data_IF_327478303139
#
_entry.id   IF_327478303139
#
_cell.length_a   1.000
_cell.length_b   1.000
_cell.length_c   1.000
_cell.angle_alpha   90.00
_cell.angle_beta   90.00
_cell.angle_gamma   90.00
#
_symmetry.space_group_name_H-M   'P 1'
#
loop_
_entity.id
_entity.type
_entity.pdbx_description
1 polymer ?
#
# COMPACT_ATOMS: atom_id res chain seq x y z
N UNK A 1 -8.34 -3.52 13.77
CA UNK A 1 -6.91 -3.75 13.94
C UNK A 1 -6.14 -2.36 13.45
N UNK A 2 -5.59 -2.27 14.56
CA UNK A 2 -4.59 -0.64 13.94
C UNK A 2 -3.52 -1.64 14.01
N UNK A 3 -2.43 -0.47 12.92
CA UNK A 3 -1.29 -1.60 12.22
C UNK A 3 -0.32 -0.11 12.54
N UNK A 4 0.78 -0.22 12.61
CA UNK A 4 1.82 0.85 13.17
C UNK A 4 2.22 1.17 12.00
N UNK A 5 2.05 0.55 10.56
CA UNK A 5 3.15 1.04 9.48
C UNK A 5 2.16 1.07 8.03
N UNK A 6 2.55 2.09 7.15
CA UNK A 6 1.50 1.91 5.84
C UNK A 6 2.17 1.92 4.89
N UNK A 7 2.02 1.82 3.69
CA UNK A 7 2.84 2.14 2.64
C UNK A 7 1.67 3.16 1.20
N UNK A 8 2.84 3.86 0.93
CA UNK A 8 2.05 5.25 0.15
C UNK A 8 2.94 4.68 -1.16
N UNK A 9 1.51 5.14 -2.32
CA UNK A 9 1.93 5.36 -3.77
C UNK A 9 1.66 6.30 -3.96
N UNK A 10 2.22 7.20 -5.73
CA UNK A 10 1.98 8.46 -5.98
C UNK A 10 2.20 8.51 -7.11
N UNK A 11 1.39 8.92 -8.32
CA UNK A 11 2.29 9.04 -9.85
C UNK A 11 3.04 9.66 -10.22
N UNK A 12 3.57 10.14 -11.04
CA UNK A 12 4.75 10.89 -11.12
C UNK A 12 4.12 12.12 -11.62
N UNK A 13 4.80 13.52 -10.77
CA UNK A 13 3.88 14.59 -11.32
C UNK A 13 4.88 15.47 -12.40
N UNK A 14 3.77 16.12 -13.26
CA UNK A 14 4.31 17.28 -14.15
C UNK A 14 4.16 18.54 -14.05
N UNK A 15 5.61 19.04 -13.41
CA UNK A 15 5.61 20.16 -13.12
C UNK A 15 7.07 20.94 -13.79
N UNK A 16 6.59 22.09 -14.19
CA UNK A 16 7.91 22.43 -14.87
C UNK A 16 8.79 24.08 -14.11
N UNK A 17 9.85 22.66 -12.72
CA UNK A 17 11.57 23.38 -12.92
C UNK A 17 12.38 21.92 -12.02
N UNK A 18 11.92 20.69 -12.23
CA UNK A 18 12.96 19.82 -11.66
C UNK A 18 12.03 18.36 -11.70
N UNK A 19 12.89 17.62 -12.28
CA UNK A 19 12.27 15.79 -13.12
C UNK A 19 11.27 15.69 -13.37
N UNK A 20 10.81 16.11 -13.98
CA UNK A 20 9.79 15.57 -14.86
C UNK A 20 9.29 13.91 -14.97
N UNK A 21 10.24 13.20 -14.35
CA UNK A 21 10.09 11.78 -13.98
C UNK A 21 10.57 11.37 -12.79
N UNK A 22 10.84 12.10 -11.82
CA UNK A 22 11.58 11.81 -10.51
C UNK A 22 10.72 11.36 -9.47
N UNK A 23 11.00 10.50 -8.27
CA UNK A 23 9.74 10.15 -6.93
C UNK A 23 10.41 11.55 -6.27
N UNK A 24 9.06 12.37 -5.54
CA UNK A 24 9.82 12.79 -3.96
C UNK A 24 11.22 12.18 -3.80
N UNK A 25 11.96 13.06 -2.92
CA UNK A 25 12.95 12.41 -2.07
C UNK A 25 12.46 11.59 -1.12
N UNK A 26 13.04 10.69 -1.25
CA UNK A 26 13.01 9.27 0.10
C UNK A 26 12.01 8.40 -1.14
N UNK A 27 11.65 8.42 -1.92
CA UNK A 27 10.83 8.08 -2.26
C UNK A 27 11.34 6.40 -3.06
N UNK A 28 10.73 5.35 -3.60
CA UNK A 28 11.28 4.84 -4.54
C UNK A 28 10.37 4.45 -5.70
N UNK A 29 11.01 4.74 -6.83
CA UNK A 29 10.51 4.64 -8.23
C UNK A 29 10.17 3.19 -8.76
N UNK A 30 9.18 2.56 -8.79
CA UNK A 30 8.99 2.01 -9.70
C UNK A 30 8.21 1.98 -10.81
N UNK A 31 8.63 1.53 -11.95
CA UNK A 31 8.03 1.93 -13.70
C UNK A 31 7.56 3.84 -13.39
N UNK A 32 5.98 3.96 -13.31
CA UNK A 32 5.57 5.16 -13.56
C UNK A 32 4.41 5.62 -12.19
N UNK A 33 5.58 5.10 -11.09
CA UNK A 33 4.92 4.54 -10.09
C UNK A 33 5.92 5.41 -8.10
N UNK A 34 5.76 5.94 -7.62
CA UNK A 34 6.32 6.18 -6.96
C UNK A 34 5.91 5.19 -5.22
N UNK A 35 6.85 4.68 -4.72
CA UNK A 35 6.62 4.11 -3.45
C UNK A 35 7.66 4.63 -2.01
N UNK A 36 6.84 4.61 -0.73
CA UNK A 36 7.29 5.01 0.40
C UNK A 36 6.86 4.30 1.51
N UNK A 37 7.67 3.83 2.98
CA UNK A 37 7.02 3.24 3.37
C UNK A 37 7.19 4.49 5.02
N UNK A 38 5.98 4.18 5.71
CA UNK A 38 5.89 5.07 6.80
C UNK A 38 5.60 4.47 7.90
N UNK A 39 6.25 4.66 9.44
CA UNK A 39 6.44 4.09 10.49
C UNK A 39 5.00 5.11 11.28
N UNK A 40 3.83 5.40 11.15
CA UNK A 40 2.61 5.83 12.42
C UNK A 40 1.33 4.82 12.25
N UNK A 41 1.32 4.96 13.47
CA UNK A 41 0.17 4.10 14.24
C UNK A 41 -1.41 4.85 13.85
N UNK A 42 -1.72 3.87 12.84
CA UNK A 42 -3.27 4.56 12.40
C UNK A 42 -3.97 2.84 11.64
N UNK A 43 -5.25 3.15 12.22
CA UNK A 43 -6.34 2.72 10.98
C UNK A 43 -6.18 2.91 10.08
N UNK A 44 -6.69 1.82 9.01
CA UNK A 44 -6.80 1.68 7.59
C UNK A 44 -6.92 3.21 6.76
N UNK A 45 -8.84 3.51 7.64
CA UNK A 45 -9.17 4.86 7.02
C UNK A 45 -8.02 6.14 6.96
N UNK A 46 -7.57 6.74 8.71
CA UNK A 46 -6.64 7.51 8.64
C UNK A 46 -5.77 7.04 7.95
N UNK A 47 -5.06 5.97 7.61
CA UNK A 47 -3.88 5.63 6.77
C UNK A 47 -4.31 6.55 4.83
N UNK A 48 -5.11 5.40 4.60
CA UNK A 48 -5.77 6.39 3.44
C UNK A 48 -5.79 7.60 3.33
N UNK A 49 -6.24 8.46 4.69
CA UNK A 49 -6.44 9.78 4.53
C UNK A 49 -5.18 10.25 4.71
N UNK A 50 -4.31 10.20 5.37
CA UNK A 50 -2.71 10.20 5.19
C UNK A 50 -2.25 10.35 3.84
N UNK A 51 -2.49 9.34 3.59
CA UNK A 51 -1.66 9.42 1.75
C UNK A 51 -2.14 10.04 0.95
N UNK A 52 -3.87 10.30 0.97
CA UNK A 52 -4.44 11.29 0.14
C UNK A 52 -4.08 12.78 0.56
N UNK A 53 -3.46 12.92 1.85
CA UNK A 53 -3.08 14.50 1.97
C UNK A 53 -2.00 14.51 1.35
N UNK A 54 -1.05 13.44 1.10
CA UNK A 54 0.25 13.56 0.53
C UNK A 54 -0.18 13.57 -1.29
N UNK A 55 -1.26 13.94 -1.80
CA UNK A 55 -0.90 13.09 -3.13
C UNK A 55 -1.00 12.09 -3.47
N UNK A 56 -1.52 11.00 -2.76
CA UNK A 56 -1.05 9.35 -2.86
C UNK A 56 -2.22 8.58 -2.36
N UNK A 57 -2.28 7.22 -2.74
CA UNK A 57 -2.61 6.05 -2.20
C UNK A 57 -2.06 5.24 -0.94
N UNK A 58 -2.95 4.85 -0.23
CA UNK A 58 -2.19 3.36 0.31
C UNK A 58 -1.89 2.56 -0.74
N UNK A 59 -0.97 1.75 -1.22
CA UNK A 59 -0.17 1.00 -2.04
C UNK A 59 -1.59 -0.15 -2.99
N UNK A 60 -1.28 0.30 -3.93
CA UNK A 60 -2.04 -1.25 -4.82
C UNK A 60 -0.65 -2.04 -5.40
N UNK A 61 -0.97 -3.09 -5.61
CA UNK A 61 -0.03 -4.39 -6.14
C UNK A 61 -0.47 -4.94 -7.35
N UNK A 62 0.09 -5.05 -7.99
CA UNK A 62 -0.58 -5.14 -9.61
C UNK A 62 0.42 -6.57 -10.43
N UNK A 63 1.10 -6.58 -9.73
CA UNK A 63 2.87 -7.56 -10.00
C UNK A 63 3.04 -8.98 -8.78
N UNK A 64 3.67 -9.78 -8.63
CA UNK A 64 4.48 -10.61 -8.41
C UNK A 64 5.99 -10.13 -7.99
N UNK A 65 6.02 -9.01 -9.12
CA UNK A 65 7.38 -8.23 -8.59
C UNK A 65 7.00 -6.87 -7.88
N UNK A 66 5.73 -6.25 -8.00
CA UNK A 66 5.59 -5.14 -7.06
C UNK A 66 5.31 -5.56 -5.25
N UNK A 67 4.72 -6.72 -5.80
CA UNK A 67 4.68 -7.49 -4.31
C UNK A 67 6.36 -7.70 -3.28
N UNK A 68 7.21 -8.11 -4.13
CA UNK A 68 8.57 -8.36 -3.98
C UNK A 68 9.36 -7.15 -3.28
N UNK A 69 9.19 -6.06 -4.15
CA UNK A 69 9.55 -5.02 -4.13
C UNK A 69 9.07 -3.79 -3.25
N UNK A 70 7.76 -4.72 -2.70
CA UNK A 70 6.87 -3.56 -1.30
C UNK A 70 7.41 -4.27 -0.14
N UNK A 71 7.65 -5.66 -0.26
CA UNK A 71 8.46 -6.52 1.03
C UNK A 71 9.95 -6.01 1.10
N UNK A 72 10.40 -5.62 0.28
CA UNK A 72 12.14 -5.35 0.05
C UNK A 72 12.21 -3.97 0.99
N UNK A 73 11.13 -2.80 0.48
CA UNK A 73 11.09 -1.64 1.20
C UNK A 73 10.84 -1.72 2.22
N UNK A 74 9.97 -2.46 3.08
CA UNK A 74 9.56 -2.83 4.66
C UNK A 74 10.45 -3.20 4.90
N UNK A 75 11.16 -4.49 4.71
CA UNK A 75 12.26 -4.88 4.93
C UNK A 75 13.40 -3.81 5.34
N UNK A 76 13.68 -2.81 4.33
CA UNK A 76 14.83 -1.66 4.26
C UNK A 76 14.76 -0.92 5.66
N UNK A 77 13.53 -0.59 6.00
CA UNK A 77 12.52 0.72 7.09
C UNK A 77 12.59 -0.34 8.38
N UNK A 78 12.01 -1.53 8.26
CA UNK A 78 11.51 -1.99 9.24
C UNK A 78 12.27 -3.55 9.47
N UNK A 79 13.59 -3.92 9.96
CA UNK A 79 13.52 -4.79 9.67
C UNK A 79 13.06 -6.29 10.31
N UNK A 80 12.23 -5.82 11.49
CA UNK A 80 11.55 -6.66 12.42
C UNK A 80 10.17 -7.40 11.35
N UNK A 81 10.06 -6.53 10.22
CA UNK A 81 9.20 -7.10 9.53
C UNK A 81 7.56 -7.31 9.86
N UNK A 82 7.40 -6.06 10.65
CA UNK A 82 6.06 -5.76 10.72
C UNK A 82 4.93 -5.49 9.70
N UNK A 83 3.97 -5.90 10.38
CA UNK A 83 2.62 -5.91 8.81
C UNK A 83 2.21 -4.45 8.26
N UNK A 84 2.11 -4.54 7.67
CA UNK A 84 1.48 -2.54 7.14
C UNK A 84 0.48 -2.94 6.48
N UNK A 85 -0.57 -2.07 6.77
CA UNK A 85 -1.70 -1.41 5.87
C UNK A 85 -1.04 -1.63 4.10
N UNK A 86 -2.08 -1.74 3.12
CA UNK A 86 -2.03 -2.02 1.67
C UNK A 86 -3.63 -1.47 1.38
N UNK A 87 -4.04 -0.79 0.36
CA UNK A 87 -4.81 0.02 -0.31
C UNK A 87 -5.89 -1.16 -0.37
N UNK A 88 -5.79 -2.02 -0.53
CA UNK A 88 -6.78 -3.23 -0.72
C UNK A 88 -7.97 -3.75 0.16
N UNK A 89 -9.09 -3.12 -0.43
CA UNK A 89 -10.26 -3.22 0.97
C UNK A 89 -11.55 -4.05 0.56
N UNK A 90 -12.31 -4.28 1.35
CA UNK A 90 -13.60 -5.32 1.00
C UNK A 90 -14.73 -4.41 1.81
N UNK A 91 -14.49 -3.83 1.88
CA UNK A 91 -15.51 -2.97 3.11
C UNK A 91 -17.07 -2.27 3.01
N UNK A 92 -16.95 -2.40 1.22
CA UNK A 92 -18.18 -1.81 0.61
C UNK A 92 -19.26 -3.04 0.31
N UNK A 93 -18.77 -3.81 0.13
CA UNK A 93 -19.32 -5.19 -0.29
C UNK A 93 -18.69 -6.26 -0.16
N UNK A 94 -19.05 -7.36 1.22
CA UNK A 94 -18.71 -8.55 1.31
C UNK A 94 -18.09 -9.28 -0.15
N UNK A 95 -17.40 -10.17 0.18
CA UNK A 95 -16.03 -10.58 -0.95
C UNK A 95 -15.97 -9.84 -2.31
N UNK A 96 -15.79 -8.48 -2.15
CA UNK A 96 -15.71 -7.95 -3.31
C UNK A 96 -14.54 -7.13 -2.60
N UNK A 97 -12.82 -7.23 -3.10
CA UNK A 97 -12.03 -6.13 -2.72
C UNK A 97 -11.63 -5.16 -4.05
N UNK A 98 -11.26 -4.16 -3.82
CA UNK A 98 -11.09 -3.22 -4.51
C UNK A 98 -10.27 -2.12 -3.59
N UNK A 99 -8.72 -1.82 -4.69
CA UNK A 99 -7.56 -0.68 -4.53
C UNK A 99 -7.98 0.55 -3.87
N UNK A 100 -8.04 1.21 -3.37
CA UNK A 100 -8.34 2.63 -3.26
C UNK A 100 -7.86 3.60 -3.69
N UNK A 101 -6.76 3.50 -4.60
CA UNK A 101 -6.40 4.17 -5.49
C UNK A 101 -7.46 3.83 -6.94
N UNK A 102 -8.90 3.24 -6.87
CA UNK A 102 -9.46 2.60 -7.87
C UNK A 102 -8.48 2.10 -9.17
N UNK A 103 -8.04 1.38 -8.63
CA UNK A 103 -7.04 0.73 -9.82
C UNK A 103 -8.00 -0.59 -9.98
N UNK A 104 -7.77 -1.14 -11.08
CA UNK A 104 -8.01 -2.57 -11.59
C UNK A 104 -7.55 -4.41 -10.27
N UNK A 105 -8.27 -4.33 -9.71
CA UNK A 105 -7.81 -5.84 -8.97
C UNK A 105 -7.36 -6.91 -10.02
N UNK A 106 -6.31 -6.65 -10.59
CA UNK A 106 -5.42 -8.27 -11.44
C UNK A 106 -4.69 -8.88 -10.51
N UNK A 107 -4.64 -8.76 -9.20
CA UNK A 107 -3.58 -9.45 -8.76
C UNK A 107 -3.39 -9.77 -7.11
N UNK A 108 -3.44 -10.67 -6.86
CA UNK A 108 -3.97 -10.95 -5.03
C UNK A 108 -3.05 -12.10 -4.75
N UNK A 109 -2.19 -12.03 -3.21
CA UNK A 109 -1.33 -12.96 -2.87
C UNK A 109 -2.02 -13.05 -1.64
N UNK A 110 -3.17 -13.98 -1.19
CA UNK A 110 -3.39 -14.45 0.44
C UNK A 110 -2.46 -15.38 0.78
N UNK A 111 -2.26 -15.07 2.30
CA UNK A 111 -1.74 -16.26 3.18
C UNK A 111 -2.91 -17.34 2.99
N UNK A 112 -2.49 -18.29 3.27
CA UNK A 112 -3.08 -19.92 3.53
C UNK A 112 -4.16 -19.56 4.28
N UNK A 113 -5.58 -19.37 4.19
CA UNK A 113 -6.61 -19.56 4.92
C UNK A 113 -7.13 -18.05 5.14
N UNK A 114 -6.68 -17.53 4.46
CA UNK A 114 -7.00 -15.78 4.43
C UNK A 114 -7.97 -15.54 2.84
N UNK A 115 -8.62 -14.55 2.16
CA UNK A 115 -8.89 -13.75 3.35
C UNK A 115 -10.57 -14.46 4.15
N UNK A 116 -10.06 -14.73 5.66
CA UNK A 116 -11.35 -15.62 6.51
C UNK A 116 -12.24 -14.66 6.98
N UNK A 117 -12.29 -13.33 6.84
CA UNK A 117 -13.27 -12.39 6.86
C UNK A 117 -13.99 -12.24 8.57
N UNK A 118 -13.02 -12.95 9.46
CA UNK A 118 -12.77 -13.10 10.75
C UNK A 118 -12.94 -11.83 11.46
N UNK A 119 -14.33 -11.13 12.53
CA UNK A 119 -14.00 -10.02 13.02
C UNK A 119 -14.41 -9.09 12.42
N UNK A 120 -15.75 -9.36 11.34
CA UNK A 120 -15.30 -8.42 9.76
C UNK A 120 -14.53 -7.78 9.51
N UNK A 121 -13.09 -8.56 8.96
CA UNK A 121 -11.97 -7.47 8.55
C UNK A 121 -12.46 -7.54 7.08
N UNK A 122 -12.07 -6.68 6.63
CA UNK A 122 -12.33 -5.57 5.40
C UNK A 122 -11.02 -4.96 4.66
N UNK A 123 -10.50 -4.78 5.45
CA UNK A 123 -8.90 -3.98 5.18
C UNK A 123 -7.76 -4.64 4.95
N UNK A 124 -6.55 -4.93 4.31
CA UNK A 124 -5.79 -5.89 3.90
C UNK A 124 -4.60 -4.96 4.43
N UNK A 125 -3.22 -5.92 5.33
CA UNK A 125 -2.50 -5.93 5.08
C UNK A 125 -1.58 -6.68 4.41
N UNK A 126 -0.23 -6.32 4.23
CA UNK A 126 1.02 -6.75 4.30
C UNK A 126 1.74 -7.91 5.44
N UNK A 127 1.90 -8.75 4.75
CA UNK A 127 2.81 -9.54 6.28
C UNK A 127 3.60 -10.85 5.87
N UNK A 128 4.37 -11.28 6.44
CA UNK A 128 5.37 -12.33 5.84
C UNK A 128 4.66 -14.21 5.80
N UNK A 129 3.36 -14.44 6.80
CA UNK A 129 2.84 -15.38 6.20
C UNK A 129 3.19 -15.96 7.71
#
# INVERSE_FOLDING_TARGET
>A
SDFNKIIQEAEEHHINRQCSTCCPFGWVKYERRCFTYQASRMDWASAEKHCLNLGGHLTSIHSEYEYRMIKALIRAHDPEENAAWIGLNGCQKKFNWFWSDGSRLTFTKWNPREPNFVNAECCVHIDWG
#
